data_IF_472911776958
#
_entry.id   IF_472911776958
#
_cell.length_a   1.000
_cell.length_b   1.000
_cell.length_c   1.000
_cell.angle_alpha   90.00
_cell.angle_beta   90.00
_cell.angle_gamma   90.00
#
_symmetry.space_group_name_H-M   'P 1'
#
loop_
_entity.id
_entity.type
_entity.pdbx_description
1 polymer ?
#
# COMPACT_ATOMS: atom_id res chain seq x y z
N UNK A 1 33.58 -5.24 -0.89
CA UNK A 1 33.04 -3.68 -1.24
C UNK A 1 31.71 -3.42 -0.71
N UNK A 2 31.61 -2.75 0.88
CA UNK A 2 30.90 -2.56 1.72
C UNK A 2 29.74 -1.84 0.73
N UNK A 3 28.42 -2.50 0.35
CA UNK A 3 27.16 -1.42 0.42
C UNK A 3 26.96 -0.27 0.38
N UNK A 4 27.14 0.79 -0.23
CA UNK A 4 26.57 1.99 0.49
C UNK A 4 25.18 1.59 1.16
N UNK A 5 24.98 2.17 2.49
CA UNK A 5 24.55 2.80 3.06
C UNK A 5 23.19 3.78 2.47
N UNK A 6 21.78 3.49 2.33
CA UNK A 6 20.91 3.96 1.42
C UNK A 6 20.69 5.46 1.91
N UNK A 7 20.60 5.93 0.79
CA UNK A 7 20.44 7.81 1.77
C UNK A 7 18.83 7.67 2.35
N UNK A 8 18.64 7.86 4.02
CA UNK A 8 17.87 7.98 4.65
C UNK A 8 17.13 9.30 4.58
N UNK A 9 15.81 9.11 4.22
CA UNK A 9 15.09 11.03 4.71
C UNK A 9 14.25 11.14 5.75
N UNK A 10 14.95 12.36 6.71
CA UNK A 10 14.47 12.07 8.08
C UNK A 10 14.80 10.76 9.23
N UNK A 11 16.02 10.23 8.57
CA UNK A 11 16.13 8.80 9.47
C UNK A 11 15.13 7.48 8.83
N UNK A 12 14.66 7.86 7.52
CA UNK A 12 13.70 6.42 7.25
C UNK A 12 14.37 6.45 5.62
N UNK A 13 14.18 5.08 5.88
CA UNK A 13 13.98 4.81 3.96
C UNK A 13 12.93 5.00 3.64
N UNK A 14 13.06 5.55 2.09
CA UNK A 14 11.91 5.56 1.22
C UNK A 14 10.97 4.37 0.86
N UNK A 15 9.59 4.09 1.43
CA UNK A 15 9.02 2.97 1.17
C UNK A 15 8.32 2.98 -0.48
N UNK A 16 8.94 2.53 -1.53
CA UNK A 16 8.04 1.95 -3.14
C UNK A 16 7.03 1.20 -3.28
N UNK A 17 6.34 2.13 -3.64
CA UNK A 17 4.73 1.51 -3.49
C UNK A 17 4.30 2.11 -5.13
N UNK A 18 3.14 0.87 -5.90
CA UNK A 18 2.16 1.18 -6.72
C UNK A 18 1.33 0.57 -6.50
N UNK A 19 0.11 1.21 -7.26
CA UNK A 19 0.03 2.39 -7.42
C UNK A 19 0.56 3.46 -5.93
N UNK A 20 0.25 4.67 -6.09
CA UNK A 20 0.19 5.44 -4.84
C UNK A 20 -0.72 5.91 -4.28
N UNK A 21 -2.27 5.62 -5.24
CA UNK A 21 -3.97 5.68 -4.26
C UNK A 21 -4.06 4.58 -5.05
N UNK A 22 -5.24 4.30 -4.77
CA UNK A 22 -6.25 3.14 -4.83
C UNK A 22 -7.61 3.70 -5.20
N UNK A 23 -8.09 3.22 -5.97
CA UNK A 23 -9.61 3.78 -6.06
C UNK A 23 -10.47 2.66 -6.86
N UNK A 24 -11.45 2.61 -5.87
CA UNK A 24 -12.26 1.81 -5.47
C UNK A 24 -14.16 2.46 -6.14
N UNK A 25 -15.02 2.04 -7.22
CA UNK A 25 -15.96 2.46 -7.30
C UNK A 25 -17.12 1.66 -7.36
N UNK A 26 -18.23 2.47 -6.66
CA UNK A 26 -19.93 1.89 -6.24
C UNK A 26 -20.28 0.64 -7.16
N UNK A 27 -19.96 0.30 -8.82
CA UNK A 27 -20.77 0.49 -9.69
C UNK A 27 -19.49 -0.26 -10.35
N UNK A 28 -18.35 -0.01 -10.43
CA UNK A 28 -17.83 -1.31 -10.93
C UNK A 28 -17.15 -2.36 -9.92
N UNK A 29 -17.61 -3.23 -10.29
CA UNK A 29 -17.28 -4.59 -9.71
C UNK A 29 -15.62 -5.13 -9.89
N UNK A 30 -15.01 -4.34 -11.47
CA UNK A 30 -13.72 -5.09 -11.59
C UNK A 30 -12.95 -4.15 -10.66
N UNK A 31 -12.90 -2.84 -10.32
CA UNK A 31 -11.93 -2.37 -9.25
C UNK A 31 -12.16 -2.71 -7.80
N UNK A 32 -13.15 -3.50 -7.19
CA UNK A 32 -13.71 -3.74 -5.93
C UNK A 32 -12.28 -5.26 -6.01
N UNK A 33 -11.37 -5.38 -6.61
CA UNK A 33 -9.93 -6.12 -6.47
C UNK A 33 -8.61 -5.02 -7.62
N UNK A 34 -7.74 -4.96 -5.96
CA UNK A 34 -6.65 -3.69 -6.40
C UNK A 34 -5.49 -5.30 -6.30
N UNK A 35 -4.46 -4.69 -6.89
CA UNK A 35 -3.29 -5.07 -6.74
C UNK A 35 -2.16 -4.03 -6.25
N UNK A 36 -1.56 -4.02 -5.14
CA UNK A 36 -0.30 -3.01 -4.90
C UNK A 36 1.01 -3.47 -4.72
N UNK A 37 1.79 -3.13 -5.98
CA UNK A 37 2.95 -3.66 -5.68
C UNK A 37 3.53 -2.83 -4.90
N UNK A 38 4.75 -3.72 -4.10
CA UNK A 38 5.59 -3.19 -3.39
C UNK A 38 7.03 -3.61 -4.03
N UNK A 39 8.05 -2.34 -3.80
CA UNK A 39 9.16 -2.73 -4.43
C UNK A 39 10.01 -2.17 -3.53
N UNK A 40 11.30 -3.31 -3.38
CA UNK A 40 12.77 -3.23 -2.54
C UNK A 40 13.78 -2.99 -3.76
N UNK A 41 14.25 -1.70 -3.68
CA UNK A 41 15.31 -1.34 -4.62
C UNK A 41 16.37 -1.06 -3.50
N UNK A 42 16.53 -1.83 -2.54
CA UNK A 42 17.90 -1.94 -1.82
C UNK A 42 18.67 -3.39 -1.86
N UNK A 43 19.64 -3.54 -1.09
CA UNK A 43 20.71 -5.05 -1.50
C UNK A 43 20.57 -5.65 -0.23
N UNK A 44 19.11 -5.57 0.47
CA UNK A 44 19.11 -6.22 1.54
C UNK A 44 17.68 -6.87 1.36
N UNK A 45 17.43 -7.48 2.49
CA UNK A 45 15.83 -8.39 2.44
C UNK A 45 15.45 -7.09 3.51
N UNK A 46 13.91 -6.58 2.96
CA UNK A 46 13.26 -5.81 3.81
C UNK A 46 12.02 -6.91 4.48
N UNK A 47 11.51 -6.60 5.36
CA UNK A 47 9.99 -7.61 6.16
C UNK A 47 9.04 -6.20 6.15
N UNK A 48 7.70 -6.84 5.57
CA UNK A 48 7.07 -5.17 5.64
C UNK A 48 5.49 -5.93 6.25
N UNK A 49 4.64 -4.60 6.22
CA UNK A 49 3.55 -4.88 7.19
C UNK A 49 2.29 -3.86 6.72
N UNK A 50 1.08 -4.05 6.71
CA UNK A 50 0.45 -2.94 5.76
C UNK A 50 -0.47 -2.39 7.17
N UNK A 51 -1.16 -1.63 7.27
CA UNK A 51 -2.05 -1.53 8.82
C UNK A 51 -3.05 -0.43 7.73
N UNK A 52 -4.44 -0.88 8.28
CA UNK A 52 -5.52 -0.43 7.71
C UNK A 52 -6.06 1.03 8.97
N UNK A 53 -6.83 2.26 8.63
CA UNK A 53 -7.64 2.85 9.83
C UNK A 53 -9.21 2.33 9.55
N UNK A 54 -9.78 1.45 8.65
CA UNK A 54 -10.61 0.71 8.37
C UNK A 54 -10.59 -0.59 8.32
N UNK A 55 -9.86 -1.63 8.82
CA UNK A 55 -9.66 -3.10 8.52
C UNK A 55 -11.02 -4.03 7.96
N UNK A 56 -12.36 -3.53 8.73
CA UNK A 56 -13.81 -4.19 8.59
C UNK A 56 -14.05 -3.59 7.24
N UNK A 57 -13.85 -2.91 6.91
CA UNK A 57 -14.39 -2.41 4.93
C UNK A 57 -13.44 -3.06 3.82
N UNK A 58 -12.27 -3.55 3.98
CA UNK A 58 -11.20 -4.65 3.26
C UNK A 58 -10.22 -5.91 3.76
N UNK A 59 -10.65 -6.43 2.61
CA UNK A 59 -8.91 -7.40 2.96
C UNK A 59 -7.82 -7.18 2.16
N UNK A 60 -6.81 -7.42 2.97
CA UNK A 60 -5.33 -7.70 2.16
C UNK A 60 -4.85 -9.17 2.21
N UNK A 61 -4.54 -9.89 1.64
CA UNK A 61 -4.24 -11.02 1.31
C UNK A 61 -3.03 -10.65 1.53
N UNK A 62 -2.03 -11.68 2.64
CA UNK A 62 -0.97 -11.35 3.30
C UNK A 62 -0.31 -10.14 3.60
N UNK A 63 -0.92 -9.62 4.47
CA UNK A 63 -0.81 -8.19 4.98
C UNK A 63 0.87 -8.01 5.77
N UNK A 64 1.05 -8.93 5.86
CA UNK A 64 2.61 -9.25 6.34
C UNK A 64 3.45 -9.98 5.38
N UNK A 65 4.85 -9.54 5.33
CA UNK A 65 5.89 -10.66 4.43
C UNK A 65 7.26 -10.05 4.24
N UNK A 66 7.51 -10.54 3.02
CA UNK A 66 9.18 -10.22 2.82
C UNK A 66 9.39 -10.11 1.43
N UNK A 67 10.29 -9.13 1.32
CA UNK A 67 10.70 -8.82 -0.19
C UNK A 67 12.44 -8.47 -0.25
N UNK A 68 12.83 -9.64 -1.40
CA UNK A 68 14.00 -9.43 -1.37
C UNK A 68 14.58 -8.42 -2.26
N UNK A 69 15.99 -8.54 -1.37
CA UNK A 69 16.95 -7.39 -2.42
C UNK A 69 15.94 -7.59 -4.15
N UNK A 70 16.31 -5.94 -4.83
CA UNK A 70 15.71 -5.76 -6.03
C UNK A 70 14.40 -6.27 -6.48
N UNK A 71 13.89 -6.79 -5.69
CA UNK A 71 12.69 -7.70 -6.11
C UNK A 71 11.25 -7.28 -5.97
N UNK A 72 10.10 -7.74 -6.10
CA UNK A 72 8.93 -6.64 -5.83
C UNK A 72 8.03 -7.92 -5.35
N UNK A 73 7.07 -7.48 -4.50
CA UNK A 73 6.11 -8.41 -4.23
C UNK A 73 4.30 -7.92 -4.62
N UNK A 74 3.18 -8.48 -4.81
CA UNK A 74 2.02 -8.00 -5.34
C UNK A 74 1.05 -8.70 -4.16
N UNK A 75 0.38 -7.08 -3.78
CA UNK A 75 -0.51 -7.28 -2.52
C UNK A 75 -1.72 -7.60 -3.08
N UNK A 76 -3.19 -8.32 -2.86
CA UNK A 76 -4.55 -8.11 -3.16
C UNK A 76 -4.52 -7.27 -2.09
N UNK A 77 -5.66 -6.25 -2.72
CA UNK A 77 -6.60 -5.55 -1.74
C UNK A 77 -8.04 -5.26 -2.14
N UNK A 78 -8.77 -6.27 -1.25
CA UNK A 78 -10.42 -5.81 -1.78
C UNK A 78 -11.01 -5.07 -1.15
N UNK A 79 -12.10 -4.22 -1.40
CA UNK A 79 -13.06 -3.70 -0.76
C UNK A 79 -14.41 -4.96 -0.31
N UNK A 80 -14.71 -4.80 0.95
CA UNK A 80 -16.08 -5.77 1.64
C UNK A 80 -16.95 -4.83 1.48
N UNK A 81 -17.18 -3.63 1.64
CA UNK A 81 -18.28 -2.97 2.30
C UNK A 81 -18.46 -1.71 1.28
N UNK A 82 -18.90 -2.35 -0.21
CA UNK A 82 -18.86 -1.40 -1.12
C UNK A 82 -20.38 -0.95 -0.94
N UNK A 83 -20.43 0.14 -0.50
CA UNK A 83 -21.88 1.05 -0.45
C UNK A 83 -22.41 2.50 -0.70
N UNK A 84 -22.86 2.93 -1.01
CA UNK A 84 -23.38 4.33 -0.94
C UNK A 84 -22.55 5.21 0.36
N UNK A 85 -22.87 4.76 1.51
CA UNK A 85 -22.71 5.48 2.56
C UNK A 85 -20.82 5.53 2.80
N UNK A 86 -20.17 4.68 1.88
CA UNK A 86 -18.85 4.60 2.36
C UNK A 86 -18.33 5.69 1.34
N UNK A 87 -18.92 6.33 0.12
CA UNK A 87 -18.06 6.78 -0.63
C UNK A 87 -17.90 8.47 -0.64
N UNK A 88 -15.91 8.83 -1.33
CA UNK A 88 -15.73 9.90 -0.58
C UNK A 88 -14.83 9.41 0.56
N UNK A 89 -15.31 8.54 1.54
CA UNK A 89 -14.46 8.10 2.90
C UNK A 89 -12.74 8.26 2.03
N UNK A 90 -12.18 8.82 3.00
CA UNK A 90 -10.53 8.98 2.75
C UNK A 90 -9.56 7.66 4.02
N UNK A 91 -10.14 6.60 3.29
CA UNK A 91 -9.43 5.24 3.91
C UNK A 91 -7.75 5.35 3.80
N UNK A 92 -6.67 5.01 4.77
CA UNK A 92 -5.71 5.08 4.60
C UNK A 92 -5.02 3.96 5.01
N UNK A 93 -4.15 3.39 3.85
CA UNK A 93 -3.10 2.10 4.35
C UNK A 93 -1.78 2.63 4.86
N UNK A 94 -1.20 2.38 5.95
CA UNK A 94 0.07 2.56 6.34
C UNK A 94 1.15 1.06 5.92
N UNK A 95 2.23 1.54 4.89
CA UNK A 95 2.89 0.06 4.77
C UNK A 95 3.80 0.33 5.56
N UNK A 96 4.69 -0.34 6.22
CA UNK A 96 5.77 -0.04 7.30
C UNK A 96 7.02 -0.92 6.76
N UNK A 97 8.23 -1.05 7.05
CA UNK A 97 9.47 -1.67 6.10
C UNK A 97 10.15 -1.58 7.61
N UNK A 98 10.77 -3.06 7.63
CA UNK A 98 11.79 -3.60 9.05
C UNK A 98 12.57 -3.95 8.27
N UNK A 99 13.72 -4.22 8.58
CA UNK A 99 15.06 -4.53 8.30
C UNK A 99 14.65 -6.50 9.02
N UNK A 100 15.69 -7.44 8.09
CA UNK A 100 15.19 -8.35 9.04
C UNK A 100 15.87 -8.85 10.01
N UNK A 101 15.43 -9.76 11.40
CA UNK A 101 15.87 -9.45 12.35
C UNK A 101 15.73 -8.70 13.44
N UNK A 102 15.54 -7.76 13.05
CA UNK A 102 14.95 -6.57 13.84
C UNK A 102 13.39 -6.09 13.65
N UNK A 103 12.47 -5.96 14.54
CA UNK A 103 11.21 -4.78 14.45
C UNK A 103 11.17 -3.61 14.48
N UNK A 104 12.41 -2.76 14.01
CA UNK A 104 12.86 -1.75 13.94
C UNK A 104 11.74 -0.88 12.66
N UNK A 105 10.89 -0.34 12.68
CA UNK A 105 10.17 0.52 11.53
C UNK A 105 11.57 1.21 11.11
N UNK A 106 12.03 1.14 9.82
CA UNK A 106 12.98 1.88 9.03
C UNK A 106 12.61 2.97 8.09
N UNK A 107 11.37 2.49 7.29
CA UNK A 107 10.71 3.19 6.40
C UNK A 107 9.11 2.92 6.94
N UNK A 108 8.53 3.97 6.43
CA UNK A 108 7.15 3.72 6.00
C UNK A 108 6.31 4.50 5.11
N UNK A 109 5.55 4.13 4.46
CA UNK A 109 4.20 5.10 3.09
C UNK A 109 2.91 5.26 3.38
N UNK A 110 2.10 6.25 2.98
CA UNK A 110 1.05 5.95 3.12
C UNK A 110 0.13 6.03 1.98
N UNK A 111 -0.71 4.95 2.27
CA UNK A 111 -1.44 4.74 0.60
C UNK A 111 -2.92 5.21 0.83
N UNK A 112 -3.24 6.21 0.28
CA UNK A 112 -4.73 6.75 0.33
C UNK A 112 -5.57 6.01 -0.58
N UNK A 113 -6.79 5.40 -0.18
CA UNK A 113 -7.80 4.64 -0.67
C UNK A 113 -8.97 5.23 -0.50
N UNK A 114 -10.03 5.59 -2.04
CA UNK A 114 -10.83 6.48 -1.54
C UNK A 114 -12.29 4.99 -2.60
N UNK A 115 -13.07 5.36 -2.28
CA UNK A 115 -14.40 4.77 -3.05
C UNK A 115 -15.30 5.48 -3.49
N UNK A 116 -15.07 5.84 -5.16
CA UNK A 116 -16.20 7.00 -5.88
C UNK A 116 -17.40 6.24 -5.99
N UNK A 117 -18.10 7.25 -6.19
CA UNK A 117 -19.46 7.78 -7.60
C UNK A 117 -18.65 6.88 -8.48
N UNK A 118 -20.05 6.91 -9.52
CA UNK A 118 -19.86 7.23 -11.13
C UNK A 118 -19.29 8.66 -11.56
N UNK A 119 -19.42 9.47 -11.03
CA UNK A 119 -19.67 10.16 -11.78
C UNK A 119 -18.16 11.29 -11.44
N UNK A 120 -16.83 10.73 -10.74
CA UNK A 120 -15.84 11.18 -10.74
C UNK A 120 -15.07 11.91 -12.14
N UNK A 121 -15.50 10.52 -12.78
CA UNK A 121 -14.62 10.92 -14.74
C UNK A 121 -15.28 12.33 -15.08
N UNK A 122 -16.48 12.75 -14.53
CA UNK A 122 -16.67 13.71 -15.14
C UNK A 122 -16.25 15.43 -14.92
N UNK A 123 -15.52 15.73 -13.46
CA UNK A 123 -15.62 16.63 -13.16
C UNK A 123 -13.95 17.12 -13.47
N UNK A 124 -12.70 16.10 -14.42
CA UNK A 124 -11.56 16.63 -14.66
C UNK A 124 -11.52 17.32 -16.03
N UNK A 125 -12.22 17.52 -16.93
CA UNK A 125 -12.26 18.07 -17.85
C UNK A 125 -12.08 19.53 -18.03
#
# INVERSE_FOLDING_TARGET
MRGQTPPLVDGKLPVFIFPTSVNFFTDDQSSHKQVLTLYNPYDFLLKFKILSTSPQRYSVVDSEGSIKARCCVDIVIRHKDVCVRNEGMRDKFRVQVSEQGTNAVIGQSLLLITLFPIDHYLIRS
#
